data_IF_846061429099
#
_entry.id   IF_846061429099
#
_cell.length_a   1.000
_cell.length_b   1.000
_cell.length_c   1.000
_cell.angle_alpha   90.00
_cell.angle_beta   90.00
_cell.angle_gamma   90.00
#
_symmetry.space_group_name_H-M   'P 1'
#
loop_
_entity.id
_entity.type
_entity.pdbx_description
1 polymer ?
#
# COMPACT_ATOMS: atom_id res chain seq x y z
N UNK A 1 28.00 -13.05 -29.61
CA UNK A 1 26.97 -11.78 -29.87
C UNK A 1 25.15 -12.24 -29.81
N UNK A 2 24.67 -12.03 -28.87
CA UNK A 2 22.79 -12.39 -29.15
C UNK A 2 22.32 -11.69 -30.40
N UNK A 3 21.37 -12.53 -31.07
CA UNK A 3 20.63 -11.54 -31.87
C UNK A 3 19.56 -10.99 -31.62
N UNK A 4 19.03 -10.41 -32.14
CA UNK A 4 17.29 -10.13 -31.70
C UNK A 4 16.40 -10.89 -31.05
N UNK A 5 16.44 -11.58 -32.01
CA UNK A 5 15.58 -13.22 -32.23
C UNK A 5 15.60 -13.86 -31.03
N UNK A 6 17.23 -13.92 -30.49
CA UNK A 6 17.81 -15.06 -29.41
C UNK A 6 16.87 -14.17 -28.57
N UNK A 7 17.30 -12.86 -28.12
CA UNK A 7 16.82 -11.83 -27.06
C UNK A 7 15.51 -12.55 -26.79
N UNK A 8 14.23 -11.78 -27.92
CA UNK A 8 13.20 -12.30 -27.52
C UNK A 8 12.88 -13.23 -27.16
N UNK A 9 13.02 -15.07 -27.85
CA UNK A 9 12.98 -16.26 -27.37
C UNK A 9 13.28 -16.52 -26.18
N UNK A 10 14.12 -15.80 -25.40
CA UNK A 10 14.80 -16.01 -24.20
C UNK A 10 13.73 -15.31 -23.13
N UNK A 11 13.40 -14.38 -23.55
CA UNK A 11 12.24 -13.60 -22.61
C UNK A 11 11.10 -14.24 -22.58
N UNK A 12 10.66 -14.68 -23.63
CA UNK A 12 9.31 -15.89 -24.11
C UNK A 12 9.26 -17.28 -23.24
N UNK A 13 10.55 -17.49 -23.24
CA UNK A 13 10.96 -19.18 -22.29
C UNK A 13 10.70 -18.47 -21.01
N UNK A 14 11.78 -18.13 -20.77
CA UNK A 14 11.47 -17.92 -19.46
C UNK A 14 10.33 -17.14 -18.16
N UNK A 15 9.38 -16.18 -19.11
CA UNK A 15 7.76 -16.00 -18.95
C UNK A 15 7.13 -17.46 -19.21
N UNK A 16 7.26 -18.65 -20.12
CA UNK A 16 6.91 -19.95 -19.92
C UNK A 16 6.84 -20.31 -19.30
N UNK A 17 7.93 -20.20 -18.23
CA UNK A 17 8.29 -20.62 -16.86
C UNK A 17 7.83 -20.08 -15.58
N UNK A 18 6.61 -19.06 -15.67
CA UNK A 18 5.91 -18.14 -14.54
C UNK A 18 7.30 -16.92 -14.08
N UNK A 19 8.41 -17.10 -15.08
CA UNK A 19 9.38 -15.84 -14.39
C UNK A 19 9.05 -14.92 -14.79
N UNK A 20 9.49 -13.63 -13.77
CA UNK A 20 9.16 -12.43 -13.74
C UNK A 20 10.85 -12.18 -14.89
N UNK A 21 10.77 -11.66 -15.85
CA UNK A 21 11.53 -11.08 -17.01
C UNK A 21 12.02 -9.32 -16.56
N UNK A 22 12.74 -8.87 -16.24
CA UNK A 22 13.66 -7.55 -16.96
C UNK A 22 14.67 -7.66 -17.75
N UNK A 23 14.60 -6.91 -19.28
CA UNK A 23 15.49 -6.84 -19.79
C UNK A 23 16.12 -5.50 -19.79
N UNK A 24 17.65 -4.87 -19.83
CA UNK A 24 17.95 -4.36 -20.16
C UNK A 24 18.35 -3.80 -21.84
N UNK A 25 18.45 -3.25 -22.36
CA UNK A 25 18.87 -2.44 -23.51
C UNK A 25 19.10 -1.49 -24.16
N UNK A 26 20.03 -0.76 -25.00
CA UNK A 26 20.68 0.28 -25.12
C UNK A 26 20.70 0.36 -26.86
N UNK A 27 19.96 -0.20 -27.42
CA UNK A 27 20.06 -0.21 -28.90
C UNK A 27 18.61 -0.58 -29.78
N UNK A 28 17.96 -0.36 -30.87
CA UNK A 28 17.12 -0.40 -31.98
C UNK A 28 17.01 -2.21 -31.70
N UNK A 29 17.64 -2.87 -31.82
CA UNK A 29 17.80 -4.48 -31.59
C UNK A 29 17.28 -5.42 -30.28
N UNK A 30 17.25 -3.87 -29.61
CA UNK A 30 17.28 -4.70 -27.98
C UNK A 30 15.61 -4.53 -27.97
N UNK A 31 14.68 -3.37 -28.62
CA UNK A 31 13.43 -3.00 -28.33
C UNK A 31 12.21 -3.96 -28.44
N UNK A 32 12.01 -5.18 -29.50
CA UNK A 32 11.23 -6.10 -29.31
C UNK A 32 11.64 -7.09 -28.37
N UNK A 33 12.35 -7.35 -27.27
CA UNK A 33 12.51 -7.79 -25.90
C UNK A 33 12.56 -7.02 -24.78
N UNK A 34 12.55 -5.30 -24.68
CA UNK A 34 12.21 -4.55 -23.97
C UNK A 34 10.93 -4.61 -23.92
N UNK A 35 10.16 -4.52 -24.96
CA UNK A 35 8.59 -4.30 -25.22
C UNK A 35 8.20 -5.38 -24.64
N UNK A 36 8.41 -6.77 -24.60
CA UNK A 36 8.39 -8.48 -24.48
C UNK A 36 8.06 -8.47 -22.89
N UNK A 37 8.94 -8.24 -22.35
CA UNK A 37 9.86 -8.26 -20.90
C UNK A 37 8.12 -7.70 -20.19
N UNK A 38 8.73 -8.29 -18.89
CA UNK A 38 7.32 -8.02 -17.65
C UNK A 38 7.87 -6.20 -17.28
N UNK A 39 9.15 -6.10 -17.48
CA UNK A 39 10.11 -4.52 -17.17
C UNK A 39 11.45 -4.17 -18.92
N UNK A 40 10.95 -3.58 -19.46
CA UNK A 40 12.06 -3.03 -20.21
C UNK A 40 12.64 -1.83 -19.36
N UNK A 41 14.14 -2.16 -19.44
CA UNK A 41 14.97 -1.10 -18.77
C UNK A 41 16.24 -0.39 -19.91
N UNK A 42 15.78 0.83 -20.31
CA UNK A 42 16.65 1.74 -21.19
C UNK A 42 17.89 1.80 -21.17
N UNK A 43 19.23 2.37 -21.43
CA UNK A 43 20.13 3.12 -21.22
C UNK A 43 20.01 4.57 -21.39
N UNK A 44 20.18 5.17 -20.62
CA UNK A 44 19.64 7.00 -20.84
C UNK A 44 20.68 7.35 -21.31
N UNK A 45 22.08 7.12 -21.40
CA UNK A 45 23.19 8.59 -22.07
C UNK A 45 23.45 7.55 -22.79
N UNK A 46 23.66 6.39 -23.32
CA UNK A 46 23.80 5.43 -24.16
C UNK A 46 22.80 4.68 -25.28
N UNK A 47 21.95 4.77 -24.88
CA UNK A 47 20.61 4.49 -25.22
C UNK A 47 20.11 4.75 -26.24
N UNK A 48 19.43 4.21 -27.42
CA UNK A 48 18.48 5.09 -28.37
C UNK A 48 17.31 5.65 -28.08
N UNK A 49 16.81 6.27 -29.10
CA UNK A 49 15.24 6.93 -28.73
C UNK A 49 14.70 5.64 -28.58
N UNK A 50 14.34 4.65 -29.67
CA UNK A 50 13.71 3.51 -30.23
C UNK A 50 13.88 2.90 -28.67
N UNK A 51 15.27 2.16 -28.16
CA UNK A 51 15.25 1.71 -26.93
C UNK A 51 14.41 3.03 -25.69
N UNK A 52 14.72 3.58 -25.46
CA UNK A 52 13.57 4.68 -24.57
C UNK A 52 12.60 5.02 -25.18
N UNK A 53 12.12 4.74 -25.86
CA UNK A 53 10.69 4.45 -26.28
C UNK A 53 10.00 3.12 -25.91
N UNK A 54 10.79 2.23 -26.18
CA UNK A 54 10.45 0.65 -26.30
C UNK A 54 10.75 0.38 -24.47
N UNK A 55 11.50 1.36 -23.59
CA UNK A 55 11.64 0.90 -22.25
C UNK A 55 10.25 1.42 -21.34
N UNK A 56 10.11 0.39 -20.33
CA UNK A 56 9.41 1.15 -19.21
C UNK A 56 9.69 1.66 -18.18
N UNK A 57 11.74 1.69 -18.17
CA UNK A 57 12.56 2.60 -17.26
C UNK A 57 13.23 3.21 -18.11
N UNK A 58 13.93 4.15 -17.85
CA UNK A 58 15.09 4.49 -18.58
C UNK A 58 15.92 5.00 -17.50
N UNK A 59 17.09 4.52 -17.28
CA UNK A 59 17.92 4.43 -16.39
C UNK A 59 19.34 5.59 -17.23
N UNK A 60 18.68 6.87 -16.05
CA UNK A 60 19.74 8.00 -16.62
C UNK A 60 20.76 8.13 -16.03
N UNK A 61 21.88 7.01 -15.40
CA UNK A 61 23.23 7.24 -15.14
C UNK A 61 23.75 6.23 -15.75
N UNK A 62 23.20 5.67 -16.64
CA UNK A 62 23.68 4.23 -17.44
C UNK A 62 24.22 2.68 -16.25
N UNK A 63 24.00 3.08 -14.69
CA UNK A 63 24.39 2.18 -13.40
C UNK A 63 23.54 1.17 -13.67
N UNK A 64 24.10 0.14 -13.54
CA UNK A 64 23.05 -1.23 -13.46
C UNK A 64 22.78 -1.68 -11.97
N UNK A 65 24.19 -0.62 -10.91
CA UNK A 65 23.73 -0.65 -9.82
C UNK A 65 22.29 0.18 -9.03
N UNK A 66 22.03 0.85 -9.80
CA UNK A 66 20.65 1.94 -9.47
C UNK A 66 19.36 1.08 -10.10
N UNK A 67 19.54 -0.35 -11.00
CA UNK A 67 18.57 -1.08 -10.45
C UNK A 67 18.38 -1.67 -9.36
N UNK A 68 19.06 -2.00 -8.76
CA UNK A 68 19.30 -2.72 -7.38
C UNK A 68 19.06 -1.67 -6.04
N UNK A 69 19.26 -0.62 -6.79
CA UNK A 69 18.43 0.74 -5.65
C UNK A 69 16.91 0.74 -6.04
N UNK A 70 16.40 0.85 -7.33
CA UNK A 70 14.92 0.87 -8.02
C UNK A 70 14.38 -0.35 -7.25
N UNK A 71 14.90 -1.80 -7.11
CA UNK A 71 14.24 -2.87 -6.50
C UNK A 71 14.07 -2.61 -5.36
N UNK A 72 14.93 -2.07 -4.45
CA UNK A 72 14.53 -1.98 -3.25
C UNK A 72 13.48 -0.46 -2.94
N UNK A 73 13.98 0.46 -3.24
CA UNK A 73 12.22 1.55 -3.63
C UNK A 73 11.28 0.84 -3.73
N UNK A 74 11.49 0.10 -4.54
CA UNK A 74 10.04 -0.25 -5.27
C UNK A 74 9.52 -1.37 -4.42
N UNK A 75 10.70 -2.23 -3.37
CA UNK A 75 9.76 -3.12 -2.50
C UNK A 75 9.19 -2.53 -0.88
N UNK A 76 10.12 -1.44 -1.09
CA UNK A 76 9.97 -0.52 0.13
C UNK A 76 8.58 0.61 0.14
N UNK A 77 8.45 1.13 -0.90
CA UNK A 77 6.89 1.60 -1.43
C UNK A 77 6.07 0.17 -1.60
N UNK A 78 6.20 -0.52 -2.07
CA UNK A 78 4.60 -1.70 -1.69
C UNK A 78 4.52 -2.08 -0.39
N UNK A 79 5.67 -2.43 0.44
CA UNK A 79 5.18 -2.61 1.93
C UNK A 79 4.85 -1.36 2.80
N UNK A 80 5.13 -0.21 2.52
CA UNK A 80 4.54 1.04 3.15
C UNK A 80 3.31 1.36 2.61
N UNK A 81 2.41 0.92 1.32
CA UNK A 81 1.55 0.83 1.00
C UNK A 81 0.64 0.05 1.04
N UNK A 82 1.02 -1.25 1.58
CA UNK A 82 0.54 -2.57 2.05
C UNK A 82 0.31 -2.07 3.32
N UNK A 83 0.99 -1.50 4.55
CA UNK A 83 0.28 -0.76 5.75
C UNK A 83 -0.57 0.14 6.05
N UNK A 84 -0.29 1.07 4.81
CA UNK A 84 -0.77 2.27 4.79
C UNK A 84 -2.72 1.97 4.28
N UNK A 85 -2.80 1.01 3.45
CA UNK A 85 -3.84 -0.01 2.96
C UNK A 85 -4.69 -0.55 4.14
N UNK A 86 -4.02 -1.27 5.13
CA UNK A 86 -3.77 -2.25 6.30
C UNK A 86 -5.03 -1.02 6.97
N UNK A 87 -4.05 -0.13 7.20
CA UNK A 87 -4.44 0.83 8.39
C UNK A 87 -5.70 1.63 8.29
N UNK A 88 -5.53 1.80 6.90
CA UNK A 88 -6.85 2.65 6.45
C UNK A 88 -8.25 2.03 6.50
N UNK A 89 -8.11 0.68 6.19
CA UNK A 89 -9.57 0.07 5.98
C UNK A 89 -9.64 -0.57 7.24
N UNK A 90 -8.41 -0.68 8.33
CA UNK A 90 -9.46 -0.86 9.36
C UNK A 90 -10.10 0.26 10.13
N UNK A 91 -9.67 1.36 9.96
CA UNK A 91 -10.13 2.46 10.21
C UNK A 91 -11.64 2.86 10.15
N UNK A 92 -11.35 2.28 8.57
CA UNK A 92 -13.15 3.11 7.84
C UNK A 92 -13.88 2.15 8.56
N UNK A 93 -13.93 0.57 8.50
CA UNK A 93 -14.42 -0.38 9.09
C UNK A 93 -14.76 -0.22 10.56
N UNK A 94 -14.14 0.28 11.93
CA UNK A 94 -14.48 0.72 12.98
C UNK A 94 -15.48 2.19 13.18
N UNK A 95 -15.33 2.89 12.24
CA UNK A 95 -15.95 4.39 12.15
C UNK A 95 -17.49 3.75 12.00
N UNK A 96 -17.97 3.03 10.58
CA UNK A 96 -18.87 2.21 10.52
C UNK A 96 -19.44 1.49 11.67
N UNK A 97 -18.97 0.56 12.00
CA UNK A 97 -19.02 0.34 13.24
C UNK A 97 -19.76 0.95 14.22
N UNK A 98 -18.70 1.81 14.36
CA UNK A 98 -19.43 2.90 15.45
C UNK A 98 -19.88 3.97 15.15
N UNK A 99 -20.72 4.16 13.71
CA UNK A 99 -21.92 4.69 13.77
C UNK A 99 -23.24 3.76 13.45
N UNK A 100 -22.96 2.84 13.24
CA UNK A 100 -24.08 1.86 12.79
C UNK A 100 -24.64 0.78 14.07
N UNK A 101 -23.55 0.87 15.07
CA UNK A 101 -24.06 0.24 16.25
C UNK A 101 -25.30 1.05 17.10
N UNK A 102 -24.80 1.89 17.35
CA UNK A 102 -25.53 2.88 18.31
C UNK A 102 -26.93 2.93 17.41
N UNK A 103 -26.93 3.37 16.23
CA UNK A 103 -28.23 3.18 15.57
C UNK A 103 -29.09 2.32 15.42
N UNK A 104 -28.73 0.68 15.66
CA UNK A 104 -29.54 -0.48 15.71
C UNK A 104 -30.02 -0.89 17.23
N UNK A 105 -29.27 -0.14 18.24
CA UNK A 105 -29.54 -0.21 19.82
C UNK A 105 -30.53 1.08 19.97
N UNK A 106 -30.92 2.22 19.35
CA UNK A 106 -31.40 3.02 19.43
C UNK A 106 -31.40 4.09 20.36
N UNK A 107 -29.30 4.06 20.21
CA UNK A 107 -28.51 5.12 21.43
C UNK A 107 -28.48 6.23 20.64
N UNK A 108 -28.19 7.65 20.82
CA UNK A 108 -27.61 8.41 20.31
C UNK A 108 -26.30 8.36 19.73
N UNK A 109 -25.61 8.76 18.60
CA UNK A 109 -24.55 8.57 17.71
C UNK A 109 -23.73 8.91 18.77
N UNK A 110 -22.55 8.33 18.29
CA UNK A 110 -20.79 8.83 19.30
C UNK A 110 -20.53 10.35 18.87
N UNK A 111 -20.67 10.43 18.10
CA UNK A 111 -19.73 11.40 16.90
C UNK A 111 -20.93 12.60 16.29
N UNK A 112 -20.53 13.88 16.48
CA UNK A 112 -21.16 14.58 15.65
C UNK A 112 -20.77 14.76 14.30
N UNK A 113 -21.44 15.18 13.40
CA UNK A 113 -21.17 15.20 11.96
C UNK A 113 -19.72 16.39 11.88
N UNK A 114 -19.44 17.02 12.66
CA UNK A 114 -18.11 17.93 12.46
C UNK A 114 -16.96 17.04 13.17
N UNK A 115 -17.25 16.27 14.31
CA UNK A 115 -15.87 15.44 14.32
C UNK A 115 -15.38 14.73 13.73
N UNK A 116 -16.88 13.67 12.69
CA UNK A 116 -16.32 13.01 11.90
C UNK A 116 -15.85 13.86 11.11
N UNK A 117 -15.70 15.12 10.20
CA UNK A 117 -15.15 15.70 9.23
C UNK A 117 -13.88 15.93 9.62
N UNK A 118 -13.61 16.21 10.77
CA UNK A 118 -12.16 16.00 12.00
C UNK A 118 -11.49 15.26 11.62
N UNK A 119 -12.06 14.20 11.87
CA UNK A 119 -11.61 12.80 11.93
C UNK A 119 -11.38 12.07 10.70
N UNK A 120 -11.64 12.14 9.51
CA UNK A 120 -11.51 12.22 8.31
C UNK A 120 -10.58 12.94 8.03
N UNK A 121 -10.15 14.58 8.06
CA UNK A 121 -9.35 15.47 7.55
C UNK A 121 -7.78 15.00 8.75
N UNK A 122 -8.01 14.77 9.68
CA UNK A 122 -6.73 14.66 10.30
C UNK A 122 -5.96 13.18 10.20
N UNK A 123 -6.91 12.03 10.14
CA UNK A 123 -7.00 10.68 9.76
C UNK A 123 -5.87 10.56 8.23
N UNK A 124 -6.77 11.08 7.41
CA UNK A 124 -6.28 10.87 6.13
C UNK A 124 -4.70 11.33 5.83
N UNK A 125 -4.92 12.76 6.28
CA UNK A 125 -3.88 13.75 6.34
C UNK A 125 -2.37 12.96 6.97
N UNK A 126 -2.46 12.41 8.66
CA UNK A 126 -1.33 12.11 9.22
C UNK A 126 -1.27 10.81 8.50
N UNK A 127 -1.97 10.03 8.05
CA UNK A 127 -1.89 8.49 7.66
C UNK A 127 -1.16 8.45 6.16
N UNK A 128 -1.40 9.56 5.73
CA UNK A 128 -0.75 9.63 4.10
C UNK A 128 0.41 10.01 4.46
N UNK A 129 0.97 11.13 5.04
CA UNK A 129 2.40 11.65 5.83
C UNK A 129 3.30 10.29 6.58
N UNK A 130 2.39 9.55 7.48
CA UNK A 130 3.46 8.54 8.36
C UNK A 130 3.78 7.68 7.14
N UNK A 131 2.86 6.99 6.62
CA UNK A 131 3.36 5.97 6.14
C UNK A 131 4.17 6.22 3.92
N UNK A 132 4.34 7.21 3.74
CA UNK A 132 5.14 7.91 2.79
C UNK A 132 6.44 8.10 3.74
N UNK A 133 6.12 8.70 4.83
CA UNK A 133 7.76 8.74 5.78
C UNK A 133 8.50 7.69 6.46
N UNK A 134 7.94 6.68 6.36
CA UNK A 134 8.31 5.06 7.35
C UNK A 134 9.46 4.91 6.33
N UNK A 135 10.89 4.38 6.83
CA UNK A 135 11.87 4.23 6.52
C UNK A 135 11.84 2.41 6.11
N UNK A 136 12.46 2.02 5.16
CA UNK A 136 12.40 1.31 4.96
C UNK A 136 12.72 0.31 5.96
N UNK A 137 12.36 -1.04 6.07
CA UNK A 137 12.90 -2.20 6.77
C UNK A 137 14.26 -3.13 6.28
N UNK A 138 14.76 -3.32 7.41
CA UNK A 138 16.68 -3.73 6.71
C UNK A 138 16.51 -4.89 6.17
N UNK A 139 15.77 -5.77 6.41
CA UNK A 139 15.47 -7.17 5.70
C UNK A 139 14.81 -7.25 3.93
N UNK A 140 14.64 -5.88 3.62
CA UNK A 140 13.79 -6.39 2.51
C UNK A 140 14.46 -6.67 1.47
N UNK A 141 16.21 -6.27 1.64
CA UNK A 141 16.47 -7.27 -0.13
C UNK A 141 16.95 -8.74 0.30
N UNK A 142 16.67 -9.11 1.84
CA UNK A 142 16.66 -10.67 2.22
C UNK A 142 15.75 -11.69 1.61
N UNK A 143 14.39 -10.60 1.97
CA UNK A 143 13.16 -11.64 1.45
C UNK A 143 13.47 -12.22 0.00
N UNK A 144 12.25 -13.41 -0.21
CA UNK A 144 12.12 -13.59 -1.65
C UNK A 144 11.40 -12.75 -2.35
N UNK A 145 11.34 -12.54 -3.80
CA UNK A 145 10.53 -12.17 -4.35
C UNK A 145 8.98 -12.38 -3.97
N UNK A 146 8.34 -11.07 -4.07
CA UNK A 146 6.73 -11.90 -3.98
C UNK A 146 6.16 -12.47 -4.98
N UNK A 147 5.32 -13.67 -4.77
CA UNK A 147 4.43 -14.60 -5.31
C UNK A 147 3.49 -13.46 -6.23
N UNK A 148 3.61 -13.63 -7.44
CA UNK A 148 2.62 -12.49 -8.22
C UNK A 148 1.15 -12.93 -8.29
N UNK A 149 1.16 -14.37 -8.29
CA UNK A 149 -0.55 -15.05 -7.95
C UNK A 149 -0.74 -14.78 -6.62
N UNK A 150 0.16 -13.94 -5.42
CA UNK A 150 -1.17 -13.74 -4.17
C UNK A 150 -1.53 -12.52 -4.53
N UNK A 151 -2.72 -12.85 -3.75
CA UNK A 151 -3.53 -11.39 -3.58
C UNK A 151 -3.26 -10.28 -3.12
N UNK A 152 -3.53 -9.36 -3.36
CA UNK A 152 -2.62 -8.23 -2.66
C UNK A 152 -3.24 -7.84 -1.01
N UNK A 153 -4.63 -8.27 -0.88
CA UNK A 153 -5.41 -8.53 0.46
C UNK A 153 -5.11 -10.40 0.48
N UNK A 154 -4.13 -10.66 1.49
CA UNK A 154 -4.18 -12.06 1.93
C UNK A 154 -5.10 -11.94 3.15
N UNK A 155 -5.47 -13.45 3.44
CA UNK A 155 -6.23 -13.86 4.95
C UNK A 155 -5.83 -13.19 5.96
N UNK A 156 -4.20 -13.27 6.26
CA UNK A 156 -3.56 -12.41 7.60
C UNK A 156 -3.61 -10.86 7.35
N UNK A 157 -4.08 -10.34 6.36
CA UNK A 157 -4.44 -8.88 6.48
C UNK A 157 -5.70 -8.78 6.49
N UNK A 158 -6.11 -9.55 6.06
CA UNK A 158 -8.07 -9.47 6.67
C UNK A 158 -7.99 -9.23 7.89
N UNK A 159 -7.94 -10.19 8.22
CA UNK A 159 -8.02 -10.74 9.86
C UNK A 159 -7.12 -9.46 10.55
N UNK A 160 -6.04 -9.26 10.41
CA UNK A 160 -5.93 -8.21 10.68
C UNK A 160 -6.47 -6.31 11.11
N UNK A 161 -7.10 -6.60 9.78
CA UNK A 161 -8.50 -5.10 9.71
C UNK A 161 -9.29 -5.36 9.99
N UNK A 162 -9.62 -6.63 10.48
CA UNK A 162 -11.09 -7.25 11.13
C UNK A 162 -10.64 -6.78 12.54
N UNK A 163 -9.59 -7.61 13.06
CA UNK A 163 -8.99 -7.49 14.22
C UNK A 163 -8.98 -5.85 15.15
N UNK A 164 -8.13 -5.47 14.40
CA UNK A 164 -8.64 -3.62 14.64
C UNK A 164 -9.09 -2.93 14.81
N UNK A 165 -10.32 -3.31 13.57
CA UNK A 165 -11.68 -2.55 13.59
C UNK A 165 -12.44 -2.61 15.09
N UNK A 166 -12.16 -4.21 15.05
CA UNK A 166 -13.56 -4.66 16.13
C UNK A 166 -12.92 -3.89 17.69
N UNK A 167 -11.45 -4.07 17.91
CA UNK A 167 -10.86 -3.48 19.13
C UNK A 167 -10.71 -1.66 19.26
N UNK A 168 -10.59 -1.22 17.50
CA UNK A 168 -10.88 0.50 17.84
C UNK A 168 -12.63 0.61 18.34
N UNK A 169 -13.15 -0.12 17.82
CA UNK A 169 -14.83 0.03 17.70
C UNK A 169 -15.17 -0.02 19.25
N UNK A 170 -14.78 -1.36 20.23
CA UNK A 170 -15.19 -1.78 20.84
C UNK A 170 -14.59 -0.51 22.23
N UNK A 171 -13.46 -0.02 22.44
CA UNK A 171 -12.62 0.72 23.02
C UNK A 171 -13.81 2.13 22.65
N UNK A 172 -14.32 2.56 21.68
CA UNK A 172 -15.23 3.57 21.16
C UNK A 172 -16.17 3.49 22.10
N UNK A 173 -16.83 2.39 21.54
CA UNK A 173 -18.44 2.41 22.10
C UNK A 173 -18.38 1.81 23.57
N UNK A 174 -17.48 1.45 23.82
CA UNK A 174 -16.88 0.80 24.97
C UNK A 174 -17.15 2.20 26.20
N UNK A 175 -16.50 3.17 25.89
CA UNK A 175 -15.82 4.29 26.29
C UNK A 175 -17.40 5.20 26.64
N UNK A 176 -18.31 5.27 25.20
CA UNK A 176 -19.30 5.73 24.79
C UNK A 176 -20.35 5.53 25.63
N UNK A 177 -20.84 4.31 25.87
CA UNK A 177 -21.68 3.51 26.40
C UNK A 177 -21.62 3.81 27.96
N UNK A 178 -20.26 3.23 28.59
CA UNK A 178 -20.26 3.58 29.98
C UNK A 178 -20.62 4.91 30.58
N UNK A 179 -19.93 5.93 30.06
CA UNK A 179 -20.14 6.98 30.14
C UNK A 179 -21.78 7.48 30.23
N UNK A 180 -22.40 7.00 29.24
CA UNK A 180 -23.81 7.32 29.13
C UNK A 180 -24.80 6.17 30.23
N UNK A 181 -24.33 4.84 30.80
CA UNK A 181 -24.80 4.06 32.03
C UNK A 181 -24.77 5.03 33.38
N UNK A 182 -23.65 5.93 33.09
CA UNK A 182 -23.33 6.20 34.46
C UNK A 182 -24.14 7.86 34.68
N UNK A 183 -24.72 8.15 33.56
CA UNK A 183 -25.11 9.41 33.40
C UNK A 183 -24.24 10.96 33.03
N UNK A 184 -23.34 10.53 32.44
CA UNK A 184 -22.54 11.17 32.18
C UNK A 184 -23.12 12.28 31.45
N UNK A 185 -23.35 13.72 30.88
CA UNK A 185 -24.24 14.18 29.90
C UNK A 185 -23.41 13.84 28.42
N UNK A 186 -24.48 13.82 27.38
CA UNK A 186 -24.06 13.30 25.95
C UNK A 186 -23.27 14.42 25.35
N UNK A 187 -22.71 15.23 25.17
CA UNK A 187 -21.91 16.01 25.13
C UNK A 187 -20.62 15.62 25.42
N UNK A 188 -20.51 15.53 26.52
CA UNK A 188 -19.25 14.71 27.67
C UNK A 188 -18.77 13.12 26.66
N UNK A 189 -20.13 12.62 26.71
CA UNK A 189 -19.86 11.19 26.52
C UNK A 189 -19.63 11.15 25.07
N UNK A 190 -20.07 11.95 24.24
CA UNK A 190 -19.20 12.01 22.73
C UNK A 190 -17.68 12.53 22.96
N UNK A 191 -17.37 13.78 23.77
CA UNK A 191 -15.81 14.09 23.64
C UNK A 191 -14.87 13.16 24.26
N UNK A 192 -15.44 12.20 24.90
CA UNK A 192 -15.30 11.02 25.45
C UNK A 192 -14.89 9.76 24.41
N UNK A 193 -15.79 9.25 23.45
CA UNK A 193 -15.19 8.65 22.88
C UNK A 193 -14.56 8.99 21.24
N UNK A 194 -14.52 10.67 21.16
CA UNK A 194 -13.58 11.49 20.67
C UNK A 194 -11.92 11.39 20.63
N UNK A 195 -12.16 11.32 21.62
CA UNK A 195 -10.50 11.17 22.72
C UNK A 195 -10.26 9.71 22.73
N UNK A 196 -10.98 8.78 22.53
CA UNK A 196 -10.73 7.28 22.95
C UNK A 196 -10.83 6.90 20.99
N UNK A 197 -11.46 7.35 20.21
CA UNK A 197 -10.93 6.78 18.70
C UNK A 197 -9.50 7.57 18.70
N UNK A 198 -9.14 9.25 19.30
CA UNK A 198 -7.74 9.12 18.85
C UNK A 198 -6.32 9.00 19.27
N UNK A 199 -6.62 8.12 20.53
CA UNK A 199 -5.53 7.42 21.24
C UNK A 199 -5.62 5.45 20.84
N UNK A 200 -6.52 5.52 20.26
CA UNK A 200 -6.61 4.05 19.85
C UNK A 200 -6.14 3.50 18.51
#
# INVERSE_FOLDING_TARGET
RITPEHKLRLVKMLEAQHARVAVTGDGVNDAPALVKADIGVAMGKTGTDVAREAGDIILADDDYATIAKAVHEGRHLFTNLKKGVRFYLAIKFALVMVMLLPVLIQVQLPFSPVQIILLELFMDLAAAAAFVAEPAEGDLMKRSPRDPQKPFMDKPMILSIVFSALGLAAAVLGTYLVALSIGIDLLIAQIMAFVAWMVG
#
